data_IF_918644513880
#
_entry.id   IF_918644513880
#
_cell.length_a   1.000
_cell.length_b   1.000
_cell.length_c   1.000
_cell.angle_alpha   90.00
_cell.angle_beta   90.00
_cell.angle_gamma   90.00
#
_symmetry.space_group_name_H-M   'P 1'
#
loop_
_entity.id
_entity.type
_entity.pdbx_description
1 polymer ?
#
# COMPACT_ATOMS: atom_id res chain seq x y z
N UNK A 1 -13.12 -6.36 7.33
CA UNK A 1 -12.50 -5.05 7.03
C UNK A 1 -11.26 -5.10 7.31
N UNK A 2 -9.91 -5.03 6.68
CA UNK A 2 -8.59 -5.08 6.24
C UNK A 2 -7.79 -3.37 6.34
N UNK A 3 -6.65 -3.56 7.27
CA UNK A 3 -6.00 -2.58 6.91
C UNK A 3 -4.28 -3.61 5.70
N UNK A 4 -4.58 -2.40 4.95
CA UNK A 4 -3.23 -3.28 3.84
C UNK A 4 -2.01 -2.05 3.53
N UNK A 5 -0.81 -2.79 3.43
CA UNK A 5 -0.07 -1.92 3.19
C UNK A 5 -0.25 -1.09 1.75
N UNK A 6 0.21 -0.01 1.32
CA UNK A 6 -0.58 0.71 0.19
C UNK A 6 0.51 0.42 -1.18
N UNK A 7 1.61 -0.30 -0.57
CA UNK A 7 2.30 -0.30 -1.94
C UNK A 7 2.32 -1.69 -2.50
N UNK A 8 1.66 -2.47 -1.75
CA UNK A 8 0.99 -3.92 -1.90
C UNK A 8 -0.47 -3.81 -3.45
N UNK A 9 -0.64 -2.30 -3.13
CA UNK A 9 -2.15 -1.98 -3.76
C UNK A 9 -1.18 -1.12 -5.17
N UNK A 10 0.14 -1.53 -5.30
CA UNK A 10 0.42 -0.72 -6.40
C UNK A 10 0.99 0.91 -6.14
N UNK A 11 0.65 1.44 -5.14
CA UNK A 11 0.75 3.00 -4.59
C UNK A 11 2.19 2.69 -4.14
N UNK A 12 3.19 3.92 -4.67
CA UNK A 12 4.18 4.26 -5.22
C UNK A 12 4.80 4.99 -3.77
N UNK A 13 5.29 3.94 -2.65
CA UNK A 13 5.18 5.04 -0.98
C UNK A 13 6.27 4.33 -0.88
N UNK A 14 7.15 3.29 -1.63
CA UNK A 14 8.15 3.00 -0.87
C UNK A 14 9.31 3.80 -0.80
N UNK A 15 10.29 3.32 0.16
CA UNK A 15 11.98 4.49 0.40
C UNK A 15 12.59 4.38 -0.96
N UNK A 16 12.19 3.32 -2.20
CA UNK A 16 13.39 3.48 -3.36
C UNK A 16 12.05 4.31 -4.27
N UNK A 17 11.13 5.06 -4.11
CA UNK A 17 10.27 5.66 -5.08
C UNK A 17 9.02 4.93 -5.62
N UNK A 18 9.14 3.63 -5.90
CA UNK A 18 8.45 2.32 -6.30
C UNK A 18 7.10 2.01 -5.20
N UNK A 19 7.02 0.81 -6.04
CA UNK A 19 5.74 -0.09 -5.20
C UNK A 19 6.51 -1.53 -5.09
N UNK A 20 5.67 -2.38 -4.55
CA UNK A 20 5.72 -4.17 -4.57
C UNK A 20 4.07 -4.42 -4.54
N UNK A 21 3.66 -3.80 -5.87
CA UNK A 21 2.43 -4.51 -6.13
C UNK A 21 2.09 -5.60 -6.26
N UNK A 22 0.91 -6.40 -5.53
CA UNK A 22 0.72 -8.05 -5.44
C UNK A 22 -0.68 -8.55 -5.47
N UNK A 23 -0.96 -8.97 -7.25
CA UNK A 23 -2.17 -9.18 -7.51
C UNK A 23 -2.98 -10.01 -6.53
N UNK A 24 -2.12 -10.71 -5.68
CA UNK A 24 -3.72 -11.83 -4.97
C UNK A 24 -3.84 -10.75 -3.97
N UNK A 25 -3.00 -9.90 -2.94
CA UNK A 25 -3.34 -8.16 -2.32
C UNK A 25 -4.54 -7.65 -3.24
N UNK A 26 -4.20 -7.14 -4.31
CA UNK A 26 -5.30 -6.90 -4.82
C UNK A 26 -6.76 -6.93 -5.45
N UNK A 27 -7.05 -8.46 -5.34
CA UNK A 27 -8.14 -9.17 -5.83
C UNK A 27 -8.95 -9.39 -4.16
N UNK A 28 -8.01 -9.36 -3.14
CA UNK A 28 -8.72 -9.31 -1.89
C UNK A 28 -9.23 -8.45 -1.66
N UNK A 29 -8.55 -6.71 -1.83
CA UNK A 29 -8.62 -5.25 -1.66
C UNK A 29 -10.06 -5.25 -2.54
N UNK A 30 -10.42 -5.78 -4.01
CA UNK A 30 -11.47 -5.57 -4.73
C UNK A 30 -12.54 -6.58 -4.12
N UNK A 31 -12.41 -7.34 -3.34
CA UNK A 31 -13.61 -8.28 -3.09
C UNK A 31 -14.05 -7.68 -1.32
N UNK A 32 -13.29 -6.85 -0.44
CA UNK A 32 -13.41 -6.90 0.88
C UNK A 32 -13.02 -5.46 1.41
N UNK A 33 -14.00 -4.74 1.90
CA UNK A 33 -13.49 -3.38 2.35
C UNK A 33 -12.07 -3.42 3.23
N UNK A 34 -11.19 -2.28 2.74
CA UNK A 34 -10.04 -2.39 3.07
C UNK A 34 -9.79 -0.99 3.58
N UNK A 35 -8.49 -0.22 3.96
CA UNK A 35 -8.19 0.90 4.44
C UNK A 35 -6.15 0.72 3.68
N UNK A 36 -5.89 1.24 3.22
CA UNK A 36 -4.74 1.34 2.20
C UNK A 36 -3.57 2.16 3.14
N UNK A 37 -2.54 1.60 3.87
CA UNK A 37 -1.66 2.97 4.70
C UNK A 37 -0.61 2.43 3.96
N UNK A 38 0.27 3.75 4.63
CA UNK A 38 1.93 3.15 4.09
C UNK A 38 2.31 3.86 5.50
N UNK A 39 3.00 3.15 6.68
CA UNK A 39 3.21 3.90 8.07
C UNK A 39 4.45 4.85 7.66
N UNK A 40 5.26 4.65 7.23
CA UNK A 40 6.44 5.48 6.54
C UNK A 40 5.44 6.85 6.21
N UNK A 41 5.05 6.90 5.11
CA UNK A 41 4.00 8.60 4.65
C UNK A 41 3.06 8.68 5.88
N UNK A 42 2.67 8.00 6.72
CA UNK A 42 1.57 8.49 7.29
C UNK A 42 2.37 9.16 9.45
N UNK A 43 3.68 8.48 8.83
CA UNK A 43 4.66 8.92 9.69
C UNK A 43 5.76 10.02 9.67
N UNK A 44 5.37 10.85 8.29
CA UNK A 44 6.01 12.06 8.26
C UNK A 44 7.41 11.73 6.98
N UNK A 45 7.21 10.55 6.74
CA UNK A 45 9.04 10.41 6.08
C UNK A 45 8.60 10.36 4.67
N UNK A 46 9.62 11.03 3.69
CA UNK A 46 9.28 11.30 2.65
C UNK A 46 9.34 10.05 1.70
N UNK A 47 8.98 9.89 0.51
CA UNK A 47 8.81 9.41 -0.46
C UNK A 47 10.01 9.75 -1.81
N UNK A 48 11.08 9.54 -2.14
CA UNK A 48 12.31 9.83 -2.94
C UNK A 48 11.53 9.96 -3.97
#
# INVERSE_FOLDING_TARGET
>A
MYIISACLLGINCKYSGGNNYCEAVKNIAESHSHIAVCPEVAGGLPIP
#
